data_IF_281889601510
#
_entry.id   IF_281889601510
#
_cell.length_a   1.000
_cell.length_b   1.000
_cell.length_c   1.000
_cell.angle_alpha   90.00
_cell.angle_beta   90.00
_cell.angle_gamma   90.00
#
_symmetry.space_group_name_H-M   'P 1'
#
loop_
_entity.id
_entity.type
_entity.pdbx_description
1 polymer ?
#
# COMPACT_ATOMS: atom_id res chain seq x y z
N UNK A 1 -16.00 5.91 73.21
CA UNK A 1 -14.17 5.43 73.10
C UNK A 1 -14.12 5.33 71.16
N UNK A 2 -13.66 6.21 71.24
CA UNK A 2 -13.72 6.53 69.10
C UNK A 2 -12.74 5.68 68.61
N UNK A 3 -13.13 4.95 67.62
CA UNK A 3 -12.06 4.42 66.75
C UNK A 3 -12.42 4.89 65.37
N UNK A 4 -11.80 5.92 64.94
CA UNK A 4 -11.68 6.83 63.85
C UNK A 4 -10.79 6.12 62.80
N UNK A 5 -11.33 5.41 62.17
CA UNK A 5 -10.73 4.79 60.99
C UNK A 5 -10.40 5.61 59.47
N UNK A 6 -8.86 6.15 59.77
CA UNK A 6 -8.84 6.85 58.90
C UNK A 6 -8.25 5.74 57.32
N UNK A 7 -9.45 6.38 56.44
CA UNK A 7 -9.08 5.15 55.76
C UNK A 7 -9.34 6.17 53.95
N UNK A 8 -8.06 5.97 53.52
CA UNK A 8 -7.52 6.34 52.82
C UNK A 8 -8.29 7.23 51.33
N UNK A 9 -7.96 8.06 51.00
CA UNK A 9 -8.37 8.61 49.66
C UNK A 9 -7.76 7.70 48.72
N UNK A 10 -8.24 6.69 48.55
CA UNK A 10 -8.49 6.00 47.08
C UNK A 10 -9.07 6.65 45.78
N UNK A 11 -7.96 7.59 45.18
CA UNK A 11 -8.22 7.92 44.20
C UNK A 11 -8.71 7.41 42.92
N UNK A 12 -9.90 7.62 42.33
CA UNK A 12 -10.54 7.42 41.31
C UNK A 12 -10.20 7.84 39.92
N UNK A 13 -8.42 8.21 40.08
CA UNK A 13 -8.35 8.52 38.37
C UNK A 13 -9.05 7.61 37.44
N UNK A 14 -10.18 8.04 37.16
CA UNK A 14 -10.93 7.35 35.95
C UNK A 14 -10.20 7.88 34.62
N UNK A 15 -8.94 6.96 34.38
CA UNK A 15 -8.16 6.83 32.99
C UNK A 15 -9.34 6.07 32.62
N UNK A 16 -10.08 7.35 31.86
CA UNK A 16 -10.93 6.31 30.63
C UNK A 16 -10.02 5.79 29.46
N UNK A 17 -10.01 4.54 30.02
CA UNK A 17 -9.06 3.59 29.55
C UNK A 17 -10.41 3.65 27.87
N UNK A 18 -10.46 4.11 26.97
CA UNK A 18 -11.00 3.96 25.77
C UNK A 18 -10.44 2.64 25.36
N UNK A 19 -11.07 1.52 25.05
CA UNK A 19 -10.01 0.10 24.42
C UNK A 19 -10.33 0.73 22.88
N UNK A 20 -9.09 1.29 22.43
CA UNK A 20 -8.87 1.07 21.33
C UNK A 20 -9.40 -0.64 20.68
N UNK A 21 -10.45 -0.93 20.79
CA UNK A 21 -10.86 -1.78 20.23
C UNK A 21 -9.81 -2.03 19.04
N UNK A 22 -9.33 -3.02 18.54
CA UNK A 22 -8.19 -3.38 17.45
C UNK A 22 -9.47 -4.28 16.51
N UNK A 23 -9.95 -3.19 15.77
CA UNK A 23 -10.87 -4.05 15.05
C UNK A 23 -10.05 -4.59 14.09
N UNK A 24 -9.89 -5.67 13.72
CA UNK A 24 -9.25 -6.18 13.14
C UNK A 24 -10.45 -6.73 12.19
N UNK A 25 -10.55 -5.43 11.28
CA UNK A 25 -11.57 -5.42 10.09
C UNK A 25 -11.04 -6.02 9.01
N UNK A 26 -11.51 -7.37 9.05
CA UNK A 26 -10.83 -8.26 7.92
C UNK A 26 -11.51 -8.38 6.69
N UNK A 27 -11.40 -7.42 5.65
CA UNK A 27 -11.71 -6.96 4.26
C UNK A 27 -12.06 -8.42 3.66
N UNK A 28 -12.98 -8.91 3.98
CA UNK A 28 -13.08 -10.19 2.94
C UNK A 28 -13.40 -9.48 1.65
N UNK A 29 -13.51 -9.65 0.32
CA UNK A 29 -13.81 -9.32 -0.81
C UNK A 29 -14.19 -10.10 -1.15
N UNK A 30 -15.38 -10.31 -1.91
CA UNK A 30 -15.90 -11.29 -2.78
C UNK A 30 -15.29 -12.34 -3.45
N UNK A 31 -15.40 -13.23 -4.03
CA UNK A 31 -14.62 -13.78 -4.75
C UNK A 31 -14.51 -13.29 -6.19
N UNK A 32 -13.41 -13.61 -6.98
CA UNK A 32 -13.21 -12.97 -8.34
C UNK A 32 -14.29 -13.63 -9.51
N UNK A 33 -15.59 -12.73 -9.72
CA UNK A 33 -16.28 -13.13 -11.20
C UNK A 33 -15.74 -14.12 -12.14
N UNK A 34 -14.21 -13.64 -12.01
CA UNK A 34 -13.74 -14.24 -13.36
C UNK A 34 -11.92 -14.48 -13.01
N UNK A 35 -11.72 -15.79 -13.52
CA UNK A 35 -10.26 -16.47 -12.98
C UNK A 35 -9.60 -15.54 -13.68
N UNK A 36 -8.53 -14.36 -13.59
CA UNK A 36 -7.51 -14.16 -13.90
C UNK A 36 -6.29 -15.30 -13.99
N UNK A 37 -6.09 -16.16 -15.06
CA UNK A 37 -5.33 -16.73 -14.92
C UNK A 37 -3.80 -16.66 -15.29
N UNK A 38 -3.08 -17.46 -14.74
CA UNK A 38 -1.67 -17.43 -15.18
C UNK A 38 -1.10 -16.76 -16.61
N UNK A 39 -1.51 -17.66 -17.50
CA UNK A 39 -1.50 -16.48 -18.92
C UNK A 39 -2.65 -15.66 -19.38
N UNK A 40 -3.16 -15.31 -18.73
CA UNK A 40 -3.73 -13.98 -19.19
C UNK A 40 -2.90 -12.60 -18.30
N UNK A 41 -2.63 -13.04 -17.05
CA UNK A 41 -0.98 -12.52 -16.19
C UNK A 41 -0.34 -11.90 -17.15
N UNK A 42 0.12 -13.12 -17.44
CA UNK A 42 1.67 -13.03 -18.55
C UNK A 42 1.31 -12.04 -19.45
N UNK A 43 0.67 -12.37 -20.32
CA UNK A 43 -0.09 -11.49 -21.86
C UNK A 43 0.23 -10.23 -21.25
N UNK A 44 -1.32 -9.37 -20.31
CA UNK A 44 -1.13 -8.45 -20.05
C UNK A 44 0.35 -7.58 -19.29
N UNK A 45 0.69 -8.28 -18.44
CA UNK A 45 2.52 -7.77 -18.17
C UNK A 45 3.11 -7.38 -19.40
N UNK A 46 3.28 -8.25 -20.34
CA UNK A 46 4.19 -8.59 -21.32
C UNK A 46 3.82 -7.20 -22.30
N UNK A 47 2.45 -7.38 -22.69
CA UNK A 47 1.98 -6.53 -23.58
C UNK A 47 2.05 -4.69 -22.98
N UNK A 48 2.08 -4.80 -21.38
CA UNK A 48 2.29 -3.42 -20.70
C UNK A 48 4.06 -3.03 -20.62
N UNK A 49 4.67 -3.79 -20.78
CA UNK A 49 6.10 -3.99 -20.55
C UNK A 49 6.65 -3.26 -22.05
N UNK A 50 6.08 -3.79 -22.97
CA UNK A 50 6.15 -3.57 -24.30
C UNK A 50 5.55 -2.53 -24.51
N UNK A 51 4.55 -2.00 -24.47
CA UNK A 51 3.94 -0.82 -24.90
C UNK A 51 4.58 0.11 -23.79
N UNK A 52 5.64 0.26 -22.72
CA UNK A 52 6.36 1.61 -22.16
C UNK A 52 8.39 1.05 -22.99
N UNK A 53 8.24 0.05 -23.14
CA UNK A 53 9.60 -0.21 -23.61
C UNK A 53 9.87 0.28 -25.43
N UNK A 54 9.02 0.13 -25.98
CA UNK A 54 9.02 0.18 -27.27
C UNK A 54 9.01 1.64 -27.72
N UNK A 55 8.24 2.94 -27.30
CA UNK A 55 8.45 4.12 -26.89
C UNK A 55 9.97 4.72 -26.76
N UNK A 56 9.81 3.90 -25.55
CA UNK A 56 11.45 4.40 -24.70
C UNK A 56 12.87 4.00 -25.61
N UNK A 57 12.55 2.43 -26.31
CA UNK A 57 13.61 1.81 -27.34
C UNK A 57 13.40 2.21 -28.37
N UNK A 58 12.70 2.94 -28.95
CA UNK A 58 12.43 3.60 -30.31
C UNK A 58 13.52 5.23 -30.06
N UNK A 59 13.19 6.06 -28.67
CA UNK A 59 14.18 7.21 -28.47
C UNK A 59 15.29 7.18 -28.49
N UNK A 60 15.72 6.07 -27.24
CA UNK A 60 16.95 5.89 -27.65
C UNK A 60 17.87 5.18 -28.77
N UNK A 61 17.30 4.45 -29.55
CA UNK A 61 17.96 3.96 -30.81
C UNK A 61 18.52 5.36 -31.93
N UNK A 62 17.32 6.45 -31.73
CA UNK A 62 17.44 7.74 -32.73
C UNK A 62 18.65 8.79 -32.00
N UNK A 63 19.10 8.36 -30.72
CA UNK A 63 20.06 9.42 -30.19
C UNK A 63 21.52 9.36 -30.90
N UNK A 64 22.27 8.20 -31.37
CA UNK A 64 23.03 8.84 -32.40
C UNK A 64 22.78 9.55 -33.55
N UNK A 65 21.88 9.73 -34.45
CA UNK A 65 21.29 10.46 -35.11
C UNK A 65 21.21 12.16 -34.75
N UNK A 66 20.73 12.15 -33.33
CA UNK A 66 20.83 13.78 -32.66
C UNK A 66 22.07 13.72 -32.44
N UNK A 67 22.99 13.43 -32.38
CA UNK A 67 24.38 13.66 -32.21
C UNK A 67 25.26 14.48 -33.30
N UNK A 68 24.98 13.06 -34.21
CA UNK A 68 25.84 13.25 -35.69
C UNK A 68 25.19 15.03 -36.19
N UNK A 69 24.25 15.24 -36.14
CA UNK A 69 23.38 16.46 -36.80
C UNK A 69 24.06 17.66 -36.37
N UNK A 70 24.43 17.13 -34.88
CA UNK A 70 25.23 18.50 -34.14
C UNK A 70 26.84 19.09 -34.78
N UNK A 71 27.26 17.97 -35.23
CA UNK A 71 28.55 18.13 -36.00
C UNK A 71 29.24 18.43 -36.91
N UNK A 72 27.83 18.89 -37.62
CA UNK A 72 27.97 19.19 -39.41
C UNK A 72 27.39 20.42 -39.18
#
# INVERSE_FOLDING_TARGET
MSAVRMGALGGRMFCRQHPRTLQLRTIQSKPPKGKVGPAETLFVFAVFAAGILTPAGWILRHLPEYKQKKTH
#
